data_IF_388687816595
#
_entry.id   IF_388687816595
#
_cell.length_a   1.000
_cell.length_b   1.000
_cell.length_c   1.000
_cell.angle_alpha   90.00
_cell.angle_beta   90.00
_cell.angle_gamma   90.00
#
_symmetry.space_group_name_H-M   'P 1'
#
loop_
_entity.id
_entity.type
_entity.pdbx_description
1 polymer ?
#
# COMPACT_ATOMS: atom_id res chain seq x y z
N UNK A 1 23.97 -6.20 9.94
CA UNK A 1 24.46 -4.50 10.31
C UNK A 1 22.67 -4.07 10.56
N UNK A 2 23.53 -3.48 11.21
CA UNK A 2 22.54 -2.62 12.49
C UNK A 2 21.99 -1.66 11.47
N UNK A 3 20.74 -0.98 11.00
CA UNK A 3 19.95 0.37 11.04
C UNK A 3 20.05 0.88 12.48
N UNK A 4 21.15 0.53 13.41
CA UNK A 4 20.70 1.26 14.20
C UNK A 4 21.39 2.86 14.31
N UNK A 5 20.71 3.74 15.17
CA UNK A 5 20.77 5.07 15.23
C UNK A 5 20.31 5.84 13.78
N UNK A 6 19.35 5.90 13.20
CA UNK A 6 18.21 6.59 12.37
C UNK A 6 17.86 7.36 13.24
N UNK A 7 17.54 8.40 13.72
CA UNK A 7 17.05 9.66 13.97
C UNK A 7 15.98 10.44 13.04
N UNK A 8 14.78 9.36 13.00
CA UNK A 8 13.73 10.23 11.93
C UNK A 8 13.63 11.85 12.11
N UNK A 9 13.76 12.40 10.73
CA UNK A 9 13.62 14.11 10.76
C UNK A 9 12.34 14.29 10.16
N UNK A 10 11.46 15.18 11.15
CA UNK A 10 9.81 15.37 10.36
C UNK A 10 9.99 16.30 9.21
N UNK A 11 9.38 16.43 8.18
CA UNK A 11 8.94 16.73 7.49
C UNK A 11 7.81 18.45 7.47
N UNK A 12 7.62 19.26 8.07
CA UNK A 12 6.70 19.68 7.86
C UNK A 12 5.83 20.55 6.59
N UNK A 13 4.90 19.71 6.40
CA UNK A 13 4.12 20.60 5.04
C UNK A 13 3.34 22.30 5.23
N UNK A 14 3.51 22.87 5.30
CA UNK A 14 3.29 24.59 5.24
C UNK A 14 2.32 24.37 3.84
N UNK A 15 0.54 23.95 4.31
CA UNK A 15 0.05 24.05 3.30
C UNK A 15 -0.70 25.62 3.05
N UNK A 16 -0.24 26.50 4.08
CA UNK A 16 -0.91 27.89 4.25
C UNK A 16 -2.46 27.69 4.85
N UNK A 17 -3.43 27.12 4.47
CA UNK A 17 -4.43 26.93 5.20
C UNK A 17 -4.54 25.85 6.09
N UNK A 18 -4.19 25.18 6.36
CA UNK A 18 -3.61 23.73 7.47
C UNK A 18 -2.88 22.79 7.33
N UNK A 19 -2.32 22.90 8.88
CA UNK A 19 -1.16 21.61 8.44
C UNK A 19 -1.71 20.27 7.96
N UNK A 20 -1.54 19.67 6.77
CA UNK A 20 -1.97 18.35 6.80
C UNK A 20 -1.07 17.71 6.47
N UNK A 21 -0.43 16.80 7.64
CA UNK A 21 0.22 16.09 7.58
C UNK A 21 0.01 14.54 7.54
N UNK A 22 -0.84 14.45 7.41
CA UNK A 22 -1.89 13.21 6.96
C UNK A 22 -1.25 12.64 5.48
N UNK A 23 -0.55 11.93 5.64
CA UNK A 23 0.31 10.62 4.35
C UNK A 23 -0.25 9.81 4.39
N UNK A 24 -0.71 9.37 3.09
CA UNK A 24 -1.65 8.06 2.48
C UNK A 24 -0.54 7.56 1.94
N UNK A 25 0.42 7.32 0.80
CA UNK A 25 0.58 6.73 0.08
C UNK A 25 2.11 7.57 -0.23
N UNK A 26 3.24 6.35 -0.88
CA UNK A 26 4.63 7.64 -1.50
C UNK A 26 4.69 6.47 -2.19
N UNK A 27 5.15 7.57 -3.46
CA UNK A 27 6.16 6.67 -4.46
C UNK A 27 7.10 7.30 -4.76
N UNK A 28 8.62 6.42 -5.36
CA UNK A 28 9.42 7.39 -6.11
C UNK A 28 9.79 7.24 -7.29
N UNK A 29 10.11 8.21 -7.74
CA UNK A 29 9.65 8.90 -9.00
C UNK A 29 11.23 8.68 -9.68
N UNK A 30 12.62 9.10 -9.04
CA UNK A 30 13.91 8.85 -9.40
C UNK A 30 14.74 9.13 -8.17
N UNK A 31 15.91 8.69 -7.93
CA UNK A 31 16.88 8.63 -6.92
C UNK A 31 16.90 10.03 -5.94
N UNK A 32 16.10 10.51 -6.36
CA UNK A 32 15.78 12.37 -5.56
C UNK A 32 14.36 12.66 -5.57
N UNK A 33 13.37 12.27 -6.09
CA UNK A 33 11.96 13.01 -6.25
C UNK A 33 11.18 11.82 -5.93
N UNK A 34 10.22 12.24 -4.73
CA UNK A 34 9.26 11.68 -3.92
C UNK A 34 7.95 12.07 -4.56
N UNK A 35 6.78 11.26 -4.57
CA UNK A 35 4.95 11.47 -4.27
C UNK A 35 4.48 10.79 -3.64
N UNK A 36 3.76 12.04 -3.05
CA UNK A 36 3.08 11.47 -1.99
C UNK A 36 1.78 12.35 -2.06
N UNK A 37 0.73 11.10 -1.65
CA UNK A 37 -0.77 11.46 -1.66
C UNK A 37 -1.09 12.63 0.04
N UNK A 38 -1.98 13.44 -0.21
CA UNK A 38 -1.94 13.62 1.38
C UNK A 38 -3.93 14.25 1.16
N UNK A 39 -4.18 14.56 2.57
CA UNK A 39 -5.39 14.87 2.60
C UNK A 39 -6.15 16.17 1.85
N UNK A 40 -4.54 16.78 1.40
CA UNK A 40 -4.96 18.53 1.05
C UNK A 40 -4.37 18.10 -0.60
N UNK A 41 -3.94 17.53 -1.19
CA UNK A 41 -3.24 16.90 -2.34
C UNK A 41 -2.81 16.53 -2.65
N UNK A 42 -1.76 16.17 -4.05
CA UNK A 42 -0.39 15.74 -4.35
C UNK A 42 0.79 16.75 -4.12
N UNK A 43 1.56 15.71 -3.39
CA UNK A 43 3.24 16.64 -2.64
C UNK A 43 4.08 15.95 -3.60
N UNK A 44 5.03 16.79 -3.53
CA UNK A 44 6.39 16.35 -4.62
C UNK A 44 7.53 17.00 -3.38
N UNK A 45 8.66 16.11 -3.19
CA UNK A 45 9.78 16.61 -2.38
C UNK A 45 11.21 16.29 -3.24
N UNK A 46 11.77 17.09 -3.74
CA UNK A 46 12.76 16.68 -3.90
C UNK A 46 14.24 16.65 -2.83
N UNK A 47 14.52 15.55 -2.42
CA UNK A 47 15.60 14.72 -1.52
C UNK A 47 17.01 16.08 -1.24
N UNK A 48 17.21 16.28 -2.26
CA UNK A 48 18.34 17.55 -2.24
C UNK A 48 17.90 18.66 -1.87
N UNK A 49 16.93 19.65 -2.01
CA UNK A 49 16.61 20.42 -1.45
C UNK A 49 15.93 20.66 -0.31
N UNK A 50 15.13 19.80 -0.20
CA UNK A 50 14.03 19.27 1.19
C UNK A 50 13.22 19.94 1.10
N UNK A 51 12.39 20.55 0.13
CA UNK A 51 11.83 21.77 -0.13
C UNK A 51 10.13 20.82 -0.99
N UNK A 52 9.17 21.10 -0.01
CA UNK A 52 8.10 20.22 -0.93
C UNK A 52 7.52 21.08 -1.62
N UNK A 53 6.35 20.33 -2.41
CA UNK A 53 5.39 21.51 -3.34
C UNK A 53 4.39 20.63 -3.37
N UNK A 54 3.17 21.52 -3.08
CA UNK A 54 1.80 20.71 -2.95
C UNK A 54 1.11 21.09 -4.49
N UNK A 55 0.50 20.15 -4.50
CA UNK A 55 -0.50 20.71 -6.16
C UNK A 55 -1.36 19.92 -5.61
N UNK A 56 -2.46 21.12 -5.39
CA UNK A 56 -4.03 21.06 -5.47
C UNK A 56 -4.96 20.63 -6.60
N UNK A 57 -5.94 19.99 -6.51
CA UNK A 57 -7.11 20.14 -8.02
C UNK A 57 -7.82 21.32 -7.64
N UNK A 58 -7.54 21.89 -9.11
CA UNK A 58 -8.67 22.90 -9.58
C UNK A 58 -10.45 22.97 -8.79
N UNK A 59 -10.74 23.72 -8.20
CA UNK A 59 -12.35 23.24 -7.96
C UNK A 59 -13.33 23.05 -8.97
N UNK A 60 -13.12 23.74 -10.27
CA UNK A 60 -13.72 22.96 -11.21
C UNK A 60 -13.69 21.35 -11.90
N UNK A 61 -12.73 20.95 -11.96
CA UNK A 61 -11.93 19.41 -11.84
C UNK A 61 -12.73 18.52 -10.12
N UNK A 62 -12.89 19.13 -9.08
CA UNK A 62 -13.06 18.63 -8.40
C UNK A 62 -12.80 19.22 -7.02
N UNK A 63 -13.67 19.51 -5.90
CA UNK A 63 -14.09 20.36 -4.27
C UNK A 63 -13.41 19.59 -3.07
N UNK A 64 -12.73 18.07 -3.71
CA UNK A 64 -12.10 17.42 -3.15
C UNK A 64 -10.39 16.90 -3.42
N UNK A 65 -9.59 17.17 -2.41
CA UNK A 65 -8.20 16.69 -2.51
C UNK A 65 -7.52 15.47 -1.35
N UNK A 66 -8.61 14.97 -1.10
CA UNK A 66 -8.15 13.73 -0.30
C UNK A 66 -7.66 12.37 -0.92
N UNK A 67 -6.64 12.10 -1.27
CA UNK A 67 -6.03 11.39 -2.28
C UNK A 67 -6.03 9.88 -0.87
N UNK A 68 -6.24 8.48 -1.19
CA UNK A 68 -5.79 7.57 -0.35
C UNK A 68 -4.78 7.16 -1.02
N UNK A 69 -4.72 6.87 -2.27
CA UNK A 69 -3.32 6.07 -3.22
C UNK A 69 -3.18 6.41 -4.09
N UNK A 70 -1.83 6.48 -4.33
CA UNK A 70 -1.20 6.54 -5.51
C UNK A 70 -0.28 5.62 -6.75
N UNK A 71 -0.09 5.84 -7.63
CA UNK A 71 0.78 4.65 -8.41
C UNK A 71 1.25 5.76 -9.69
N UNK A 72 2.35 5.82 -10.55
CA UNK A 72 2.79 6.26 -11.13
C UNK A 72 3.17 5.18 -12.34
N UNK A 73 2.35 5.53 -14.00
CA UNK A 73 2.44 4.71 -15.06
C UNK A 73 3.26 6.62 -16.29
N UNK A 74 4.31 6.11 -16.74
CA UNK A 74 5.31 7.12 -17.31
C UNK A 74 5.20 8.68 -17.07
N UNK A 75 4.51 9.38 -17.45
CA UNK A 75 4.94 10.95 -17.25
C UNK A 75 3.46 10.73 -15.72
N UNK A 76 2.29 10.03 -15.85
CA UNK A 76 1.46 10.39 -15.22
C UNK A 76 1.27 9.49 -13.82
N UNK A 77 0.93 10.44 -12.83
CA UNK A 77 0.79 10.45 -11.19
C UNK A 77 -1.05 9.43 -11.32
N UNK A 78 -1.96 8.54 -11.11
CA UNK A 78 -3.19 8.07 -11.36
C UNK A 78 -3.64 8.19 -9.49
N UNK A 79 -4.23 9.09 -9.02
CA UNK A 79 -4.74 9.07 -7.53
C UNK A 79 -5.88 8.69 -7.28
N UNK A 80 -6.17 7.86 -6.35
CA UNK A 80 -7.37 7.27 -5.69
C UNK A 80 -7.97 7.91 -4.93
N UNK A 81 -8.86 8.61 -4.66
CA UNK A 81 -9.60 9.61 -4.03
C UNK A 81 -10.37 8.73 -3.13
N UNK A 82 -11.17 9.47 -1.88
CA UNK A 82 -12.41 8.63 -1.12
C UNK A 82 -13.83 8.96 -1.72
N UNK A 83 -14.16 9.98 -2.59
CA UNK A 83 -15.54 9.64 -2.80
C UNK A 83 -15.44 10.34 -4.50
N UNK A 84 -14.47 9.78 -5.05
CA UNK A 84 -14.54 11.28 -6.35
C UNK A 84 -14.08 10.20 -7.51
N UNK A 85 -13.33 9.32 -7.30
CA UNK A 85 -12.77 8.00 -8.07
C UNK A 85 -11.26 8.54 -8.77
N UNK A 86 -11.35 8.65 -9.68
CA UNK A 86 -9.70 8.45 -9.77
C UNK A 86 -9.49 9.74 -10.94
N UNK A 87 -8.08 10.17 -10.68
CA UNK A 87 -7.67 11.63 -10.93
C UNK A 87 -6.19 11.02 -12.17
N UNK A 88 -5.80 11.46 -12.62
CA UNK A 88 -4.47 11.91 -13.64
C UNK A 88 -3.66 12.79 -13.31
N UNK A 89 -2.56 13.21 -12.81
CA UNK A 89 -1.68 14.22 -12.95
C UNK A 89 -0.68 14.21 -14.13
N UNK A 90 0.06 15.04 -14.76
CA UNK A 90 0.31 15.00 -16.08
C UNK A 90 1.99 15.49 -15.08
N UNK A 91 2.73 14.80 -15.09
CA UNK A 91 4.14 15.84 -14.17
C UNK A 91 4.54 17.11 -14.99
N UNK A 92 4.85 16.77 -16.21
CA UNK A 92 5.30 17.58 -16.75
C UNK A 92 4.41 18.96 -17.54
N UNK A 93 3.27 18.83 -17.81
CA UNK A 93 2.43 20.21 -17.74
C UNK A 93 1.65 20.23 -16.16
N UNK A 94 1.70 19.74 -15.15
CA UNK A 94 1.58 19.77 -13.94
C UNK A 94 -0.18 20.25 -13.99
N UNK A 95 -0.63 19.14 -14.62
CA UNK A 95 -2.21 19.66 -14.61
C UNK A 95 -3.34 18.28 -14.25
N UNK A 96 -4.28 18.48 -13.33
CA UNK A 96 -5.22 17.29 -13.10
C UNK A 96 -5.92 16.86 -14.40
N UNK A 97 -6.43 15.74 -14.63
CA UNK A 97 -7.52 15.35 -15.41
C UNK A 97 -8.99 14.74 -14.54
N UNK A 98 -9.77 14.13 -14.74
CA UNK A 98 -10.34 13.09 -14.17
C UNK A 98 -10.34 11.87 -15.42
N UNK A 99 -10.16 10.40 -14.48
CA UNK A 99 -10.03 9.52 -15.35
C UNK A 99 -11.66 8.76 -14.93
N UNK A 100 -12.43 8.85 -16.68
CA UNK A 100 -13.71 8.26 -16.35
C UNK A 100 -14.00 7.14 -16.34
N UNK A 101 -15.38 6.60 -15.75
CA UNK A 101 -15.68 5.52 -15.28
C UNK A 101 -15.66 4.98 -14.23
N UNK A 102 -14.76 6.40 -12.74
CA UNK A 102 -14.64 6.05 -11.65
C UNK A 102 -15.37 6.77 -10.60
N UNK A 103 -16.39 7.68 -11.27
CA UNK A 103 -16.36 9.34 -10.94
C UNK A 103 -17.59 9.10 -9.19
N UNK A 104 -17.84 7.78 -9.08
CA UNK A 104 -18.49 7.64 -7.91
C UNK A 104 -18.06 6.52 -7.14
N UNK A 105 -16.78 6.31 -7.35
CA UNK A 105 -16.28 5.02 -6.42
C UNK A 105 -14.99 5.59 -5.51
N UNK A 106 -15.23 4.58 -3.95
CA UNK A 106 -14.61 4.69 -3.13
C UNK A 106 -13.16 4.06 -3.45
N UNK A 107 -11.96 4.67 -3.77
CA UNK A 107 -11.32 4.19 -4.33
C UNK A 107 -9.85 3.42 -3.54
N UNK A 108 -9.71 2.24 -2.83
CA UNK A 108 -9.17 1.78 -1.79
C UNK A 108 -7.68 1.35 -2.14
N UNK A 109 -7.06 1.14 -3.44
CA UNK A 109 -5.77 0.48 -3.74
C UNK A 109 -5.71 1.04 -4.96
N UNK A 110 -4.60 1.13 -5.80
CA UNK A 110 -3.85 1.42 -7.29
C UNK A 110 -3.02 0.98 -7.59
N UNK A 111 -2.76 0.37 -8.59
CA UNK A 111 -1.18 0.04 -8.96
C UNK A 111 -1.41 0.02 -10.75
N UNK A 112 -0.39 0.28 -11.27
CA UNK A 112 0.18 0.15 -12.45
C UNK A 112 0.84 -0.41 -13.17
N UNK A 113 0.55 -1.62 -14.02
CA UNK A 113 1.64 -2.20 -15.17
C UNK A 113 1.06 -2.72 -16.20
N UNK A 114 1.82 -2.98 -17.38
CA UNK A 114 1.78 -3.13 -18.70
C UNK A 114 0.70 -2.61 -19.21
N UNK A 115 0.64 -1.25 -19.16
CA UNK A 115 -0.39 -0.02 -19.99
C UNK A 115 -1.75 -0.05 -18.63
N UNK A 116 -1.85 -0.83 -17.99
CA UNK A 116 -2.94 -1.33 -17.22
C UNK A 116 -2.88 -0.29 -16.03
N UNK A 117 -4.16 0.09 -15.58
CA UNK A 117 -4.43 0.20 -13.81
C UNK A 117 -5.70 -1.06 -13.21
N UNK A 118 -4.79 -1.16 -12.32
CA UNK A 118 -5.35 -1.68 -11.53
C UNK A 118 -6.25 -1.40 -10.56
N UNK A 119 -7.40 -0.99 -10.39
CA UNK A 119 -8.58 -0.52 -9.24
C UNK A 119 -9.60 -0.90 -8.62
N UNK A 120 -8.67 -1.52 -6.98
CA UNK A 120 -9.38 -2.09 -6.05
C UNK A 120 -10.66 -0.84 -5.71
N UNK A 121 -11.52 -1.22 -5.64
CA UNK A 121 -12.99 -0.22 -5.03
C UNK A 121 -13.73 -1.03 -3.96
N UNK A 122 -13.92 0.15 -3.11
CA UNK A 122 -15.06 -0.44 -1.91
C UNK A 122 -16.62 -0.92 -2.25
N UNK A 123 -16.67 -1.97 -2.76
CA UNK A 123 -18.25 -3.20 -3.10
C UNK A 123 -18.23 -2.87 -4.33
N UNK A 124 -17.20 -2.63 -5.60
CA UNK A 124 -17.69 -2.95 -6.75
C UNK A 124 -16.46 -3.85 -7.61
N UNK A 125 -15.50 -4.52 -6.83
CA UNK A 125 -14.51 -5.51 -7.40
C UNK A 125 -13.11 -5.01 -7.29
N UNK A 126 -12.50 -4.76 -8.33
CA UNK A 126 -11.07 -5.14 -8.87
C UNK A 126 -11.58 -4.59 -10.38
N UNK A 127 -11.37 -3.31 -10.65
CA UNK A 127 -11.30 -2.62 -12.44
C UNK A 127 -10.34 -2.57 -12.90
N UNK A 128 -10.00 -2.91 -14.17
CA UNK A 128 -8.88 -2.75 -15.03
C UNK A 128 -8.80 -2.23 -15.90
N UNK A 129 -8.40 -0.58 -15.73
CA UNK A 129 -8.52 0.18 -16.97
C UNK A 129 -7.31 -0.11 -17.76
N UNK A 130 -7.31 -0.21 -19.44
CA UNK A 130 -6.73 -0.05 -20.64
C UNK A 130 -6.35 1.44 -20.91
N UNK A 131 -5.20 1.85 -20.28
CA UNK A 131 -4.21 3.25 -20.58
C UNK A 131 -4.49 3.35 -22.12
N UNK A 132 -4.65 1.85 -23.47
CA UNK A 132 -4.11 2.13 -24.80
C UNK A 132 -5.69 2.61 -24.80
N UNK A 133 -6.86 1.86 -25.18
CA UNK A 133 -8.27 2.32 -25.67
C UNK A 133 -9.25 2.73 -24.46
N UNK A 134 -9.00 2.75 -23.14
CA UNK A 134 -9.44 3.26 -22.01
C UNK A 134 -10.56 2.21 -21.82
N UNK A 135 -10.31 1.42 -22.27
CA UNK A 135 -11.65 0.25 -21.77
C UNK A 135 -11.50 -0.51 -20.26
N UNK A 136 -12.66 -0.81 -19.79
CA UNK A 136 -12.46 -0.78 -18.10
C UNK A 136 -13.16 -2.68 -17.98
N UNK A 137 -12.49 -3.69 -17.60
CA UNK A 137 -12.94 -4.50 -16.98
C UNK A 137 -13.11 -4.87 -15.89
N UNK A 138 -14.70 -5.53 -15.05
CA UNK A 138 -14.51 -5.51 -14.02
C UNK A 138 -14.62 -6.97 -13.49
N UNK A 139 -13.74 -7.24 -12.40
CA UNK A 139 -13.66 -9.06 -12.04
C UNK A 139 -14.15 -8.59 -10.70
N UNK A 140 -15.27 -9.32 -10.69
CA UNK A 140 -16.40 -8.91 -9.57
C UNK A 140 -16.59 -10.78 -8.72
N UNK A 141 -16.81 -10.55 -7.21
CA UNK A 141 -17.02 -11.45 -6.80
C UNK A 141 -18.77 -11.84 -7.34
N UNK A 142 -19.16 -13.18 -7.31
CA UNK A 142 -20.20 -14.06 -7.89
C UNK A 142 -20.32 -14.91 -6.99
N UNK A 143 -21.74 -15.05 -6.28
CA UNK A 143 -22.14 -16.01 -5.28
C UNK A 143 -21.60 -17.58 -5.83
N UNK A 144 -22.06 -17.38 -6.44
CA UNK A 144 -22.15 -19.30 -7.35
C UNK A 144 -21.31 -19.71 -7.97
N UNK A 145 -20.02 -18.83 -8.60
CA UNK A 145 -19.09 -18.89 -8.78
C UNK A 145 -17.56 -19.28 -8.50
N UNK A 146 -17.29 -20.32 -7.75
CA UNK A 146 -16.10 -21.25 -7.21
C UNK A 146 -14.86 -19.92 -8.03
N UNK A 147 -14.64 -19.50 -8.97
CA UNK A 147 -13.76 -18.92 -9.93
C UNK A 147 -13.76 -17.56 -9.91
N UNK A 148 -14.51 -16.88 -9.27
CA UNK A 148 -14.49 -15.46 -8.62
C UNK A 148 -13.77 -15.22 -7.58
N UNK A 149 -13.61 -13.68 -7.41
CA UNK A 149 -12.85 -12.74 -6.14
C UNK A 149 -13.84 -13.38 -5.25
N UNK A 150 -12.98 -13.50 -4.22
CA UNK A 150 -14.05 -13.49 -2.80
C UNK A 150 -15.07 -12.25 -2.00
N UNK A 151 -14.59 -11.34 -2.03
CA UNK A 151 -15.33 -10.40 -2.19
C UNK A 151 -15.30 -9.21 -3.49
N UNK A 152 -16.06 -7.99 -3.10
CA UNK A 152 -16.52 -6.85 -4.01
C UNK A 152 -15.76 -5.82 -3.08
N UNK A 153 -15.05 -5.77 -2.30
CA UNK A 153 -14.15 -4.75 -1.47
C UNK A 153 -12.74 -5.55 -1.38
N UNK A 154 -12.14 -4.58 -2.39
CA UNK A 154 -10.61 -4.94 -2.31
C UNK A 154 -9.68 -3.99 -1.70
N UNK A 155 -8.84 -4.26 -0.98
CA UNK A 155 -8.13 -3.37 0.18
C UNK A 155 -6.79 -3.70 -0.69
N UNK A 156 -6.10 -4.50 -0.92
CA UNK A 156 -4.94 -4.48 -1.44
C UNK A 156 -4.78 -5.27 -2.68
N UNK A 157 -3.67 -5.08 -3.57
CA UNK A 157 -3.21 -5.25 -5.24
C UNK A 157 -1.83 -5.41 -4.88
N UNK A 158 -1.41 -7.17 -5.58
CA UNK A 158 -0.17 -6.81 -6.54
C UNK A 158 -0.03 -7.60 -7.23
N UNK A 159 0.71 -7.23 -8.15
CA UNK A 159 1.28 -8.20 -9.65
C UNK A 159 2.72 -8.43 -9.35
N UNK A 160 2.88 -9.73 -9.71
CA UNK A 160 4.41 -10.63 -9.44
C UNK A 160 4.07 -11.88 -10.38
N UNK A 161 4.76 -11.56 -11.42
CA UNK A 161 5.25 -12.89 -12.31
C UNK A 161 4.09 -13.68 -12.84
N UNK A 162 2.99 -12.55 -13.28
CA UNK A 162 2.22 -12.76 -14.01
C UNK A 162 0.73 -13.26 -13.05
N UNK A 163 0.92 -13.30 -11.89
CA UNK A 163 -0.05 -13.77 -10.81
C UNK A 163 -0.93 -12.53 -10.47
N UNK A 164 -1.75 -12.03 -10.52
CA UNK A 164 -2.68 -11.29 -9.70
C UNK A 164 -3.25 -11.73 -8.04
N UNK A 165 -2.64 -10.81 -7.14
CA UNK A 165 -3.08 -11.24 -6.23
C UNK A 165 -4.05 -9.74 -5.68
N UNK A 166 -5.19 -10.43 -4.95
CA UNK A 166 -6.26 -9.61 -4.73
C UNK A 166 -6.68 -9.42 -3.31
N UNK A 167 -6.08 -9.01 -2.48
CA UNK A 167 -6.74 -9.05 -0.86
C UNK A 167 -7.90 -8.13 -0.56
N UNK A 168 -8.94 -8.60 0.20
CA UNK A 168 -10.25 -7.99 0.30
C UNK A 168 -10.52 -8.12 1.61
N UNK A 169 -11.51 -6.90 2.09
CA UNK A 169 -12.17 -6.63 2.86
C UNK A 169 -12.26 -7.78 4.16
N UNK A 170 -13.80 -8.60 3.42
CA UNK A 170 -14.53 -9.83 4.25
C UNK A 170 -13.68 -11.24 3.84
N UNK A 171 -13.06 -11.26 2.27
CA UNK A 171 -13.16 -12.62 1.99
C UNK A 171 -11.65 -13.30 1.85
N UNK A 172 -10.66 -12.71 2.41
CA UNK A 172 -9.19 -12.96 2.51
C UNK A 172 -8.94 -12.64 1.15
N UNK A 173 -7.56 -13.90 0.92
CA UNK A 173 -7.21 -13.31 -0.92
C UNK A 173 -7.82 -14.67 -1.77
N UNK A 174 -7.81 -13.62 -2.60
CA UNK A 174 -8.31 -14.28 -4.08
C UNK A 174 -6.84 -14.12 -5.38
N UNK A 175 -6.24 -15.12 -5.36
CA UNK A 175 -4.99 -14.86 -7.04
C UNK A 175 -5.72 -15.22 -8.05
N UNK A 176 -5.27 -14.93 -8.80
CA UNK A 176 -5.09 -15.95 -10.75
C UNK A 176 -3.80 -16.52 -11.06
N UNK A 177 -3.41 -17.57 -11.02
CA UNK A 177 -2.40 -18.41 -11.23
C UNK A 177 -1.43 -18.28 -12.60
N UNK A 178 -2.25 -17.31 -13.66
CA UNK A 178 -1.57 -16.87 -14.70
C UNK A 178 -3.05 -15.97 -15.49
N UNK A 179 -2.35 -15.52 -16.34
CA UNK A 179 -3.74 -14.62 -17.59
C UNK A 179 -4.36 -15.59 -17.86
N UNK A 180 -5.36 -15.66 -18.02
CA UNK A 180 -6.87 -16.85 -18.39
C UNK A 180 -6.89 -17.50 -17.35
N UNK A 181 -6.12 -17.89 -16.32
CA UNK A 181 -6.89 -18.71 -15.06
C UNK A 181 -7.68 -18.86 -14.19
N UNK A 182 -8.24 -19.75 -13.96
CA UNK A 182 -9.41 -19.16 -12.65
C UNK A 182 -9.17 -19.07 -11.29
N UNK A 183 -9.64 -17.68 -10.84
CA UNK A 183 -9.46 -17.24 -9.12
C UNK A 183 -8.97 -18.75 -8.02
N UNK A 184 -8.23 -18.67 -6.94
CA UNK A 184 -8.58 -19.58 -5.96
C UNK A 184 -8.37 -18.06 -4.90
N UNK A 185 -8.87 -18.48 -3.83
CA UNK A 185 -8.80 -18.23 -2.50
C UNK A 185 -8.30 -18.45 -1.51
N UNK A 186 -7.88 -17.69 -0.51
CA UNK A 186 -7.58 -17.80 1.35
C UNK A 186 -8.39 -17.61 1.94
N UNK A 187 -9.46 -18.34 2.60
CA UNK A 187 -10.71 -17.89 3.10
C UNK A 187 -10.48 -17.56 4.60
N UNK A 188 -11.51 -16.87 5.17
CA UNK A 188 -11.35 -17.16 6.87
C UNK A 188 -11.05 -18.18 7.80
N UNK A 189 -11.11 -19.73 7.58
CA UNK A 189 -11.05 -20.64 7.83
C UNK A 189 -9.65 -20.66 7.83
N UNK A 190 -8.38 -20.75 6.78
CA UNK A 190 -7.22 -21.10 6.31
C UNK A 190 -7.10 -20.26 7.38
N UNK A 191 -7.21 -18.95 7.84
CA UNK A 191 -6.30 -17.72 9.07
C UNK A 191 -6.65 -18.05 10.14
N UNK A 192 -7.65 -18.81 10.60
CA UNK A 192 -8.43 -19.62 11.95
C UNK A 192 -8.24 -17.96 12.46
N UNK A 193 -9.10 -17.04 11.94
CA UNK A 193 -9.19 -15.33 12.42
C UNK A 193 -11.00 -14.86 12.28
N UNK A 194 -11.19 -13.89 13.03
CA UNK A 194 -12.52 -13.72 13.25
C UNK A 194 -12.61 -12.69 12.10
N UNK A 195 -11.55 -11.47 12.09
CA UNK A 195 -11.30 -10.68 11.27
C UNK A 195 -10.09 -11.09 9.98
N UNK A 196 -10.26 -11.29 8.79
CA UNK A 196 -9.27 -11.49 7.50
C UNK A 196 -9.64 -10.15 6.86
N UNK A 197 -9.65 -9.66 7.15
CA UNK A 197 -9.71 -8.03 6.14
C UNK A 197 -8.05 -7.66 5.77
N UNK A 198 -7.86 -8.37 4.45
CA UNK A 198 -6.16 -8.43 3.98
C UNK A 198 -6.23 -6.67 3.86
N UNK A 199 -4.96 -6.16 3.89
CA UNK A 199 -4.62 -5.01 3.94
C UNK A 199 -2.96 -5.16 3.06
N UNK A 200 -2.40 -5.82 3.12
CA UNK A 200 -1.23 -5.64 2.78
C UNK A 200 -0.43 -7.65 2.33
N UNK A 201 0.30 -7.99 1.61
CA UNK A 201 1.17 -8.77 1.31
C UNK A 201 1.99 -8.83 0.31
N UNK A 202 2.94 -9.62 0.82
CA UNK A 202 4.55 -9.35 0.16
C UNK A 202 4.62 -11.21 -0.42
N UNK A 203 5.29 -11.59 -1.36
CA UNK A 203 5.49 -12.62 -1.80
C UNK A 203 6.95 -13.08 -1.86
N UNK A 204 7.89 -13.48 -1.23
CA UNK A 204 9.50 -14.46 -1.83
C UNK A 204 9.47 -15.25 -2.80
N UNK A 205 10.92 -15.14 -3.25
CA UNK A 205 11.38 -15.79 -4.70
C UNK A 205 10.85 -17.16 -4.88
N UNK A 206 11.03 -18.03 -3.27
CA UNK A 206 10.47 -19.48 -2.91
C UNK A 206 8.78 -19.51 -3.21
N UNK A 207 8.16 -18.28 -3.35
CA UNK A 207 6.59 -18.57 -3.30
C UNK A 207 5.89 -18.34 -2.20
N UNK A 208 6.95 -18.11 -0.48
CA UNK A 208 6.20 -17.87 0.41
C UNK A 208 5.93 -16.82 0.36
N UNK A 209 4.66 -16.67 1.48
CA UNK A 209 4.25 -15.33 1.47
C UNK A 209 3.39 -15.13 3.04
N UNK A 210 3.78 -13.72 3.33
CA UNK A 210 3.41 -13.00 3.82
C UNK A 210 2.10 -12.18 4.01
N UNK A 211 0.83 -12.08 4.55
CA UNK A 211 -0.08 -11.49 4.34
C UNK A 211 -0.28 -10.65 5.98
N UNK A 212 -0.48 -9.45 5.86
CA UNK A 212 -0.98 -8.15 6.88
C UNK A 212 -2.40 -8.31 6.20
N UNK A 213 -2.97 -8.25 7.81
CA UNK A 213 -4.57 -8.35 7.97
C UNK A 213 -4.90 -7.28 9.41
N UNK A 214 -6.00 -7.09 9.62
CA UNK A 214 -6.64 -6.64 10.68
C UNK A 214 -6.26 -6.99 11.85
N UNK A 215 -5.82 -8.28 12.02
CA UNK A 215 -6.14 -9.27 13.26
C UNK A 215 -4.57 -9.58 12.84
N UNK A 216 -3.72 -9.48 12.60
CA UNK A 216 -2.36 -10.38 12.38
C UNK A 216 -1.62 -10.26 11.64
N UNK A 217 -0.35 -10.68 11.16
CA UNK A 217 0.68 -11.18 10.42
C UNK A 217 -0.09 -12.65 10.19
N UNK A 218 0.44 -13.19 8.95
CA UNK A 218 0.52 -14.48 8.62
C UNK A 218 1.43 -15.20 7.82
N UNK A 219 2.06 -15.49 7.72
CA UNK A 219 3.55 -16.35 7.21
C UNK A 219 2.82 -17.79 6.09
N UNK A 220 2.72 -17.63 5.48
CA UNK A 220 2.27 -19.30 4.30
C UNK A 220 3.96 -19.74 3.73
N UNK A 221 3.64 -20.74 4.44
CA UNK A 221 5.07 -21.73 3.65
C UNK A 221 4.66 -22.37 2.34
N UNK A 222 4.88 -21.61 1.24
CA UNK A 222 4.45 -22.48 -0.02
C UNK A 222 4.64 -24.46 -0.49
N UNK A 223 6.11 -24.54 0.24
CA UNK A 223 6.25 -25.89 -0.10
C UNK A 223 5.92 -27.29 1.00
N UNK A 224 5.28 -26.20 2.52
CA UNK A 224 4.64 -27.70 3.60
C UNK A 224 2.73 -27.15 3.32
N UNK A 225 2.48 -26.12 2.88
CA UNK A 225 1.35 -24.93 3.00
C UNK A 225 1.32 -24.98 4.57
N UNK A 226 1.68 -24.67 5.73
CA UNK A 226 1.81 -24.20 6.63
C UNK A 226 1.81 -22.71 6.92
N UNK A 227 1.01 -22.83 7.58
CA UNK A 227 0.28 -21.20 7.83
C UNK A 227 0.85 -20.58 9.85
N UNK A 228 1.35 -20.04 9.50
CA UNK A 228 1.55 -18.91 10.99
C UNK A 228 1.46 -17.85 11.57
N UNK A 229 0.70 -17.55 12.29
CA UNK A 229 -0.04 -15.91 12.51
C UNK A 229 0.46 -15.63 13.72
N UNK A 230 0.71 -14.09 13.53
CA UNK A 230 1.68 -13.79 14.72
C UNK A 230 0.43 -12.59 15.05
N UNK A 231 0.50 -12.21 16.20
CA UNK A 231 -0.61 -11.47 16.60
C UNK A 231 -0.18 -10.95 18.28
N UNK A 232 -1.19 -10.17 19.09
CA UNK A 232 -0.81 -9.78 20.24
C UNK A 232 -0.99 -10.61 21.11
N UNK A 233 -2.35 -11.50 21.03
CA UNK A 233 -2.34 -12.55 21.54
C UNK A 233 -1.53 -13.56 21.78
N UNK A 234 -0.78 -13.86 21.05
CA UNK A 234 0.17 -14.54 20.72
C UNK A 234 1.79 -14.08 21.64
N UNK A 235 1.95 -14.71 22.57
CA UNK A 235 3.56 -14.25 23.24
C UNK A 235 4.68 -14.40 22.57
N UNK A 236 4.36 -15.02 21.55
CA UNK A 236 5.84 -14.97 21.06
C UNK A 236 6.23 -14.40 19.80
N UNK A 237 4.83 -13.52 19.31
CA UNK A 237 4.93 -12.75 18.06
C UNK A 237 5.62 -11.27 17.80
N UNK A 238 6.14 -10.70 19.17
CA UNK A 238 6.84 -8.95 19.28
C UNK A 238 5.92 -8.32 18.44
N UNK A 239 4.75 -8.42 18.13
CA UNK A 239 3.92 -7.56 16.80
C UNK A 239 3.50 -6.72 18.54
N UNK A 240 3.55 -5.08 18.34
CA UNK A 240 3.07 -4.04 18.80
C UNK A 240 1.29 -4.27 18.70
N UNK A 241 0.34 -4.22 17.38
CA UNK A 241 0.00 -4.12 17.14
C UNK A 241 -0.81 -4.63 15.67
N UNK A 242 -2.07 -5.68 16.09
CA UNK A 242 -2.27 -6.61 15.08
C UNK A 242 -3.20 -5.98 13.80
N UNK A 243 -3.55 -4.96 13.63
CA UNK A 243 -3.73 -4.16 12.05
C UNK A 243 -2.57 -3.61 11.32
N UNK A 244 -1.44 -4.71 10.86
CA UNK A 244 -0.89 -4.89 9.62
C UNK A 244 -1.43 -4.13 8.66
N UNK A 245 -0.89 -2.75 7.98
CA UNK A 245 -0.99 -2.34 7.11
C UNK A 245 -0.05 -2.31 5.85
N UNK A 246 1.15 -2.44 6.16
CA UNK A 246 2.01 -2.30 4.71
C UNK A 246 3.30 -3.79 5.31
N UNK A 247 3.26 -4.19 3.84
CA UNK A 247 4.54 -5.24 4.04
C UNK A 247 5.61 -4.66 2.93
N UNK A 248 6.59 -4.49 2.93
CA UNK A 248 7.90 -4.89 1.63
C UNK A 248 9.22 -4.89 1.97
N UNK A 249 9.69 -5.28 1.14
CA UNK A 249 11.17 -5.66 1.00
C UNK A 249 11.67 -4.41 1.13
N UNK A 250 12.52 -3.53 1.76
CA UNK A 250 13.81 -2.57 1.82
C UNK A 250 14.82 -3.03 1.83
N UNK A 251 15.58 -2.66 0.91
CA UNK A 251 17.32 -3.26 0.91
C UNK A 251 17.23 -4.93 1.29
N UNK A 252 17.78 -4.94 2.27
CA UNK A 252 18.08 -6.26 2.77
C UNK A 252 16.92 -6.98 3.71
N UNK A 253 16.11 -6.07 3.87
CA UNK A 253 15.26 -6.03 4.82
C UNK A 253 13.52 -6.60 4.51
N UNK A 254 12.86 -7.08 5.60
CA UNK A 254 11.34 -6.85 5.57
C UNK A 254 10.97 -6.50 6.30
N UNK A 255 10.18 -4.91 5.77
CA UNK A 255 9.70 -3.98 6.74
C UNK A 255 7.84 -4.71 7.06
N UNK A 256 7.65 -4.02 8.33
CA UNK A 256 6.17 -4.19 8.45
C UNK A 256 5.67 -3.12 9.30
N UNK A 257 4.87 -2.18 8.58
CA UNK A 257 4.36 -1.31 9.43
C UNK A 257 2.89 -1.65 10.00
N UNK A 258 2.68 -1.23 11.10
CA UNK A 258 1.59 -1.52 11.89
C UNK A 258 0.77 -0.32 11.92
N UNK A 259 -0.91 -0.43 12.45
CA UNK A 259 -1.38 0.67 12.93
C UNK A 259 -1.26 0.86 14.35
N UNK A 260 -0.39 1.97 14.94
CA UNK A 260 0.06 2.12 16.07
C UNK A 260 0.61 1.43 16.70
N UNK A 261 1.02 0.21 16.05
CA UNK A 261 2.57 -0.73 16.86
C UNK A 261 3.69 0.01 15.94
N UNK A 262 3.84 0.48 15.21
CA UNK A 262 5.20 0.60 14.71
C UNK A 262 5.61 0.16 13.41
N UNK A 263 7.13 -0.11 13.52
CA UNK A 263 7.99 -0.88 12.32
C UNK A 263 8.14 -2.33 12.64
N UNK A 264 8.21 -3.33 12.31
CA UNK A 264 8.84 -4.65 12.63
C UNK A 264 9.83 -4.78 11.54
N UNK A 265 10.67 -5.66 11.94
CA UNK A 265 11.50 -6.50 10.78
C UNK A 265 10.98 -7.99 10.90
N UNK A 266 11.10 -8.44 9.85
CA UNK A 266 10.95 -10.06 9.88
C UNK A 266 12.06 -10.19 9.20
N UNK A 267 12.23 -11.10 10.37
CA UNK A 267 13.76 -12.31 9.93
C UNK A 267 13.01 -13.61 9.21
N UNK A 268 13.11 -14.05 7.53
CA UNK A 268 13.64 -15.17 6.99
C UNK A 268 13.64 -16.53 7.20
N UNK A 269 14.87 -16.21 8.08
CA UNK A 269 15.46 -17.68 8.45
C UNK A 269 14.84 -18.08 9.70
N UNK A 270 14.33 -17.24 10.50
CA UNK A 270 14.06 -17.71 11.99
C UNK A 270 12.56 -17.73 11.73
N UNK A 271 12.08 -17.08 10.58
CA UNK A 271 10.95 -16.83 11.02
C UNK A 271 9.99 -15.63 12.21
N UNK A 272 10.93 -14.88 12.44
CA UNK A 272 10.69 -14.42 13.68
C UNK A 272 10.35 -13.04 13.48
N UNK A 273 9.82 -12.00 14.66
CA UNK A 273 9.40 -10.55 14.50
C UNK A 273 10.51 -9.72 15.67
N UNK A 274 11.35 -8.60 14.85
CA UNK A 274 11.73 -7.99 16.01
C UNK A 274 11.19 -6.34 15.52
N UNK A 275 11.71 -5.45 16.40
CA UNK A 275 11.14 -4.16 16.14
C UNK A 275 12.59 -3.58 15.65
N UNK A 276 12.19 -2.42 14.89
CA UNK A 276 13.18 -1.93 13.74
C UNK A 276 13.63 -1.28 14.65
N UNK A 277 13.05 -0.20 15.21
CA UNK A 277 14.28 0.94 16.46
C UNK A 277 13.41 0.98 17.69
N UNK A 278 14.09 1.34 18.28
CA UNK A 278 13.47 1.57 19.76
C UNK A 278 13.37 3.14 20.07
N UNK A 279 13.26 3.81 18.46
CA UNK A 279 12.31 5.30 19.06
C UNK A 279 11.33 5.14 19.00
N UNK A 280 10.13 6.29 19.52
CA UNK A 280 8.95 6.21 20.01
C UNK A 280 8.09 6.15 18.81
N UNK A 281 8.43 6.77 17.87
CA UNK A 281 7.58 6.62 16.23
C UNK A 281 7.75 5.45 15.86
N UNK A 282 8.93 4.65 15.61
CA UNK A 282 8.67 3.25 15.01
C UNK A 282 8.40 2.22 16.12
N UNK A 283 8.20 2.09 17.27
CA UNK A 283 7.91 1.27 18.48
C UNK A 283 5.83 1.59 18.37
N UNK A 284 5.79 2.73 18.16
CA UNK A 284 4.30 2.86 19.25
C UNK A 284 3.48 3.92 17.52
N UNK A 285 4.03 3.85 16.26
CA UNK A 285 3.46 5.10 15.33
C UNK A 285 2.94 4.44 14.28
N UNK A 286 1.84 5.07 14.03
CA UNK A 286 1.11 4.49 12.39
C UNK A 286 1.57 4.84 11.59
N UNK A 287 2.39 3.88 10.33
CA UNK A 287 3.22 3.97 9.73
C UNK A 287 2.41 3.37 8.36
N UNK A 288 2.37 3.78 7.30
CA UNK A 288 1.12 3.68 6.20
C UNK A 288 1.74 3.29 5.36
N UNK A 289 3.26 3.58 4.98
CA UNK A 289 4.15 3.03 3.99
C UNK A 289 5.51 3.62 4.25
N UNK A 290 6.50 2.93 4.09
CA UNK A 290 7.91 2.97 3.63
C UNK A 290 8.44 3.03 1.92
N UNK A 291 9.38 3.76 2.17
CA UNK A 291 10.59 3.30 0.91
C UNK A 291 11.86 4.27 0.47
N UNK A 292 12.60 3.82 0.26
CA UNK A 292 14.03 3.72 -0.02
C UNK A 292 14.57 4.78 -0.80
N UNK A 293 15.38 5.26 -0.83
CA UNK A 293 16.15 6.41 -1.80
C UNK A 293 17.26 5.38 -2.40
N UNK A 294 17.91 6.09 -3.14
CA UNK A 294 19.14 5.78 -3.74
C UNK A 294 20.60 5.68 -2.73
N UNK A 295 20.15 6.22 -1.91
CA UNK A 295 21.03 7.16 -0.55
C UNK A 295 21.25 5.94 0.21
N UNK A 296 20.19 5.23 0.25
CA UNK A 296 20.34 4.32 1.32
C UNK A 296 19.21 4.85 2.62
N UNK A 297 18.63 6.32 2.71
CA UNK A 297 17.54 6.89 3.70
C UNK A 297 16.39 6.01 3.38
N UNK A 298 15.57 5.90 4.40
CA UNK A 298 14.05 5.30 4.43
C UNK A 298 13.54 6.33 4.48
N UNK A 299 12.54 6.36 4.02
CA UNK A 299 11.15 7.65 3.95
C UNK A 299 9.84 6.43 4.53
N UNK A 300 9.27 7.60 5.64
CA UNK A 300 8.12 6.97 6.51
C UNK A 300 7.00 7.74 5.83
N UNK A 301 5.89 7.12 5.62
CA UNK A 301 4.60 7.91 5.37
C UNK A 301 3.92 7.39 6.96
N UNK A 302 3.08 8.62 7.29
CA UNK A 302 2.51 8.43 8.49
C UNK A 302 1.20 8.92 8.23
N UNK A 303 0.54 8.97 9.41
CA UNK A 303 -0.41 9.78 9.73
C UNK A 303 -0.37 11.05 10.72
N UNK A 304 1.04 11.35 10.90
CA UNK A 304 1.61 12.35 11.80
C UNK A 304 2.36 13.47 10.95
N UNK A 305 2.99 12.48 9.84
CA UNK A 305 3.65 13.53 8.36
C UNK A 305 4.59 12.23 8.11
N UNK A 306 5.28 12.89 7.26
CA UNK A 306 6.75 12.16 6.22
C UNK A 306 7.82 12.83 7.43
N UNK A 307 8.48 11.24 7.51
CA UNK A 307 9.84 11.21 8.27
C UNK A 307 10.83 10.70 7.31
N UNK A 308 11.99 10.94 7.52
CA UNK A 308 12.99 10.36 6.75
C UNK A 308 13.87 10.07 7.97
N UNK A 309 14.96 8.82 7.73
CA UNK A 309 15.67 8.12 8.39
C UNK A 309 17.13 8.17 7.82
N UNK A 310 17.93 8.72 8.10
CA UNK A 310 19.05 8.62 7.34
C UNK A 310 19.99 7.44 8.01
N UNK A 311 20.93 6.77 7.09
CA UNK A 311 22.24 5.93 7.87
C UNK A 311 23.10 7.05 8.06
N UNK A 312 23.42 6.37 9.25
CA UNK A 312 24.55 7.00 10.09
C UNK A 312 26.04 6.54 9.02
#
# INVERSE_FOLDING_TARGET
>A
YFINNHTPRQIFLETGLSPCNHITSIICEDKNIYWFSTADGLGRIDIRTMQPEIYRMPEEISNSNFFICLTRMGNHIYLGSFNKGIFSFDMSGKKFAKVNGFEHNLIMTIDGQDNQLFVGTNGQGLKVLSLEDGSIEVISHKEKARNSISSNTITAFLYDNGIRWIGTQFGGISYTPRIGAKFSYYSKNDFYSTDYRVRSFYMFPNGDKLIGTRTGLFFICEKTGEIRSYSLEKNFSNLRSDIVVFINRIQDKILIGTYGGGVHVFDEKTWSLRDFSHEELFLYGCILNIVDDAKGNLWFASQSGLYQSTPE
#
